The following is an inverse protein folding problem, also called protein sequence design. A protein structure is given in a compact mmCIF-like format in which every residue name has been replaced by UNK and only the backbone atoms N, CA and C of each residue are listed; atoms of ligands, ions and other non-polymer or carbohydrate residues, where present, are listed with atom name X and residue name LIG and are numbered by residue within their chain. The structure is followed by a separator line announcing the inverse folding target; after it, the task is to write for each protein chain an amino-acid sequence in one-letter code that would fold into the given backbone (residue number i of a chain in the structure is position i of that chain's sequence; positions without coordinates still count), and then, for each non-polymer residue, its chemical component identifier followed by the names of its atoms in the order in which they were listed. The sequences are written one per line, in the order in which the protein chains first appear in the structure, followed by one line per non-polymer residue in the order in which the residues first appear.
data_IF_780017107935
#
_entry.id   IF_780017107935
#
_cell.length_a   1.000
_cell.length_b   1.000
_cell.length_c   1.000
_cell.angle_alpha   90.00
_cell.angle_beta   90.00
_cell.angle_gamma   90.00
#
_symmetry.space_group_name_H-M   'P 1'
#
loop_
_entity.id
_entity.type
_entity.pdbx_description
1 polymer ?
#
# COMPACT_ATOMS: atom_id res chain seq x y z
N UNK A 1 -3.13 -17.63 6.49
CA UNK A 1 -1.56 -16.82 5.92
C UNK A 1 -0.95 -17.46 6.89
N UNK A 2 0.83 -17.31 6.74
CA UNK A 2 1.62 -17.39 7.97
C UNK A 2 2.20 -15.74 8.31
N UNK A 3 1.96 -15.75 9.72
CA UNK A 3 1.64 -14.10 10.05
C UNK A 3 3.21 -13.79 9.97
N UNK A 4 4.30 -14.64 10.65
CA UNK A 4 5.50 -14.54 10.66
C UNK A 4 6.42 -13.89 9.34
N UNK A 5 6.16 -14.08 8.23
CA UNK A 5 6.12 -13.93 6.76
C UNK A 5 5.83 -12.80 6.64
N UNK A 6 4.29 -12.35 6.47
CA UNK A 6 3.71 -10.75 6.98
C UNK A 6 4.27 -9.75 7.58
N UNK A 7 4.66 -10.31 8.94
CA UNK A 7 5.15 -9.36 9.60
C UNK A 7 6.88 -9.13 9.46
N UNK A 8 7.41 -10.08 9.01
CA UNK A 8 8.73 -9.70 8.30
C UNK A 8 9.11 -8.73 6.82
N UNK A 9 7.93 -8.80 6.48
CA UNK A 9 7.98 -7.93 5.37
C UNK A 9 7.26 -6.57 5.59
N UNK A 10 6.88 -5.87 6.61
CA UNK A 10 6.22 -5.04 7.07
C UNK A 10 5.09 -4.65 7.45
N UNK A 11 4.16 -5.75 7.39
CA UNK A 11 2.64 -5.85 8.00
C UNK A 11 2.66 -5.89 9.16
N UNK A 12 2.07 -4.82 10.08
CA UNK A 12 1.85 -4.96 11.30
C UNK A 12 0.51 -5.76 11.37
N UNK A 13 0.32 -6.61 11.58
CA UNK A 13 -0.48 -7.68 11.41
C UNK A 13 -1.76 -7.57 12.70
N UNK A 14 -1.18 -7.14 13.72
CA UNK A 14 -1.96 -6.99 14.85
C UNK A 14 -2.79 -6.08 14.53
N UNK A 15 -2.26 -5.09 14.30
CA UNK A 15 -2.97 -3.43 14.16
C UNK A 15 -4.08 -3.96 12.82
N UNK A 16 -3.65 -4.30 11.89
CA UNK A 16 -4.58 -4.89 10.92
C UNK A 16 -6.05 -5.47 11.32
N UNK A 17 -5.41 -6.63 11.74
CA UNK A 17 -6.71 -7.40 12.34
C UNK A 17 -7.25 -6.53 13.35
N UNK A 18 -7.27 -5.72 14.43
CA UNK A 18 -7.73 -5.01 15.18
C UNK A 18 -8.45 -4.29 14.61
N UNK A 19 -8.38 -3.50 13.35
CA UNK A 19 -9.56 -2.32 12.19
C UNK A 19 -10.47 -3.57 11.66
N UNK A 20 -9.88 -4.86 11.56
CA UNK A 20 -11.32 -5.95 11.07
C UNK A 20 -11.83 -6.38 12.13
N UNK A 21 -11.72 -6.18 13.56
CA UNK A 21 -12.63 -6.46 14.44
C UNK A 21 -12.38 -7.95 14.96
N UNK A 22 -10.90 -7.83 14.95
CA UNK A 22 -10.30 -9.66 15.05
C UNK A 22 -11.09 -10.71 14.01
N UNK A 23 -11.01 -9.98 13.07
CA UNK A 23 -11.78 -10.90 11.74
C UNK A 23 -10.47 -11.41 10.47
N UNK A 24 -10.00 -12.55 10.89
CA UNK A 24 -8.84 -13.08 10.44
C UNK A 24 -9.17 -13.80 8.40
N UNK A 25 -10.35 -14.02 8.43
CA UNK A 25 -10.39 -14.48 7.34
C UNK A 25 -11.18 -13.13 6.46
N UNK A 26 -11.33 -11.75 6.91
CA UNK A 26 -12.07 -11.10 6.30
C UNK A 26 -10.38 -10.14 6.09
N UNK A 27 -9.68 -10.08 7.17
CA UNK A 27 -8.20 -9.58 7.07
C UNK A 27 -7.36 -10.00 5.74
N UNK A 28 -7.27 -11.27 6.06
CA UNK A 28 -6.97 -12.18 4.99
C UNK A 28 -7.40 -11.84 3.20
N UNK A 29 -8.54 -11.81 3.29
CA UNK A 29 -9.39 -11.16 1.82
C UNK A 29 -9.14 -10.28 2.03
N UNK A 30 -9.09 -9.42 2.57
CA UNK A 30 -8.40 -7.88 2.22
C UNK A 30 -6.82 -7.65 1.48
N UNK A 31 -6.25 -8.26 2.83
CA UNK A 31 -4.47 -8.56 2.31
C UNK A 31 -4.48 -8.89 0.57
N UNK A 32 -5.34 -10.26 0.38
CA UNK A 32 -5.41 -10.72 -1.30
C UNK A 32 -5.96 -9.73 -2.20
N UNK A 33 -7.37 -8.92 -1.33
CA UNK A 33 -7.57 -7.75 -2.16
C UNK A 33 -6.86 -6.50 -2.56
N UNK A 34 -5.61 -6.00 -2.03
CA UNK A 34 -4.68 -5.25 -2.03
C UNK A 34 -3.52 -5.60 -3.10
N UNK A 35 -3.31 -6.78 -3.55
CA UNK A 35 -2.69 -7.26 -4.70
C UNK A 35 -3.65 -6.88 -6.09
N UNK A 36 -4.95 -6.70 -5.97
CA UNK A 36 -5.79 -6.34 -7.10
C UNK A 36 -6.17 -4.88 -7.24
N UNK A 37 -5.35 -4.08 -6.20
CA UNK A 37 -5.51 -2.93 -6.20
C UNK A 37 -4.45 -1.99 -7.36
N UNK A 38 -5.48 -1.38 -8.26
CA UNK A 38 -4.86 -0.87 -9.57
C UNK A 38 -4.12 0.36 -9.69
N UNK A 39 -4.14 1.05 -8.38
CA UNK A 39 -3.74 2.84 -8.22
C UNK A 39 -1.97 2.34 -8.21
N UNK A 40 -1.39 1.29 -7.29
CA UNK A 40 0.05 1.08 -8.11
C UNK A 40 0.32 1.17 -9.44
N UNK A 41 -0.31 0.44 -10.92
CA UNK A 41 -0.15 0.67 -12.35
C UNK A 41 -0.64 1.74 -12.39
N UNK A 42 -1.58 2.66 -11.64
CA UNK A 42 -1.96 3.76 -12.11
C UNK A 42 -0.39 5.40 -12.04
N UNK A 43 0.18 4.51 -10.71
CA UNK A 43 1.43 5.33 -10.24
C UNK A 43 2.63 5.31 -11.26
N UNK A 44 2.30 4.24 -12.23
CA UNK A 44 3.64 3.92 -13.55
C UNK A 44 3.51 4.62 -14.56
N UNK A 45 2.17 5.23 -14.53
CA UNK A 45 1.51 6.07 -15.42
C UNK A 45 2.09 7.49 -15.16
N UNK A 46 2.74 7.79 -13.92
CA UNK A 46 2.64 9.13 -13.21
C UNK A 46 2.79 10.34 -14.33
N UNK A 47 3.52 9.64 -15.12
CA UNK A 47 4.47 10.56 -16.01
C UNK A 47 3.25 11.00 -17.27
N UNK A 48 2.34 10.31 -17.59
CA UNK A 48 1.30 10.51 -18.58
C UNK A 48 -0.03 10.83 -18.28
N UNK A 49 -0.43 11.07 -16.68
CA UNK A 49 -1.71 11.18 -16.38
C UNK A 49 -1.64 12.69 -15.17
N UNK A 50 -2.40 13.36 -15.71
CA UNK A 50 -2.52 14.51 -14.66
C UNK A 50 -2.12 14.26 -13.21
N UNK A 51 -1.88 15.40 -12.60
CA UNK A 51 -1.10 15.28 -11.04
C UNK A 51 -2.12 15.04 -10.33
N UNK A 52 -3.61 15.96 -10.15
CA UNK A 52 -4.81 15.22 -9.43
C UNK A 52 -5.06 13.57 -9.63
N UNK A 53 -4.99 13.08 -10.97
CA UNK A 53 -5.09 11.25 -10.93
C UNK A 53 -3.64 10.63 -9.93
N UNK A 54 -2.66 10.91 -10.07
CA UNK A 54 -1.58 10.81 -9.60
C UNK A 54 -1.72 10.97 -8.03
N UNK A 55 -2.50 12.23 -7.34
CA UNK A 55 -2.29 12.50 -6.09
C UNK A 55 -3.71 11.20 -5.58
N UNK A 56 -4.78 11.15 -6.38
CA UNK A 56 -5.92 10.36 -6.15
C UNK A 56 -5.72 8.74 -5.76
N UNK A 57 -4.42 8.42 -6.50
CA UNK A 57 -4.05 6.87 -7.48
C UNK A 57 -3.04 6.80 -5.30
N UNK A 58 -1.98 7.67 -5.44
CA UNK A 58 -1.08 7.56 -4.01
C UNK A 58 -1.59 7.78 -2.56
N UNK A 59 -2.96 8.52 -2.56
CA UNK A 59 -3.62 9.06 -1.98
C UNK A 59 -4.85 7.24 -1.07
N UNK A 60 -5.06 6.72 -2.28
CA UNK A 60 -6.06 5.55 -2.47
C UNK A 60 -5.04 4.30 -1.56
N UNK A 61 -3.91 4.63 -2.40
CA UNK A 61 -2.66 3.29 -2.11
C UNK A 61 -2.49 3.53 -0.35
N UNK A 62 -2.58 4.81 0.12
CA UNK A 62 -2.22 5.15 1.87
C UNK A 62 -3.34 4.58 2.43
N UNK A 63 -4.71 4.84 2.06
CA UNK A 63 -5.78 4.75 2.75
C UNK A 63 -5.77 3.24 3.30
N UNK A 64 -5.49 2.56 2.23
CA UNK A 64 -5.52 0.42 2.03
C UNK A 64 -4.92 0.67 2.99
N UNK A 65 -3.51 0.41 2.75
CA UNK A 65 -1.91 0.59 3.07
C UNK A 65 -2.14 0.64 4.69
N UNK A 66 -2.31 2.18 5.49
CA UNK A 66 -3.13 2.29 6.67
C UNK A 66 -3.63 1.28 7.25
N UNK A 67 -5.00 1.04 6.27
CA UNK A 67 -6.16 0.16 7.38
C UNK A 67 -5.42 -0.96 7.22
N UNK A 68 -4.78 -1.75 6.55
CA UNK A 68 -3.86 -3.56 6.65
C UNK A 68 -2.76 -3.16 7.48
N UNK A 69 -2.45 -2.06 8.45
CA UNK A 69 -1.27 -2.01 9.12
C UNK A 69 -0.07 -1.99 8.64
N UNK A 70 0.21 -2.20 7.14
CA UNK A 70 1.44 -2.24 6.34
C UNK A 70 1.55 -0.64 6.47
N UNK A 71 2.27 -0.14 7.25
CA UNK A 71 2.97 1.26 8.00
C UNK A 71 3.93 2.15 6.78
N UNK A 72 4.96 1.70 6.63
CA UNK A 72 5.98 1.71 6.12
C UNK A 72 5.04 2.68 4.56
N UNK A 73 4.84 1.62 4.00
CA UNK A 73 4.08 1.98 2.17
C UNK A 73 2.94 3.21 2.56
N UNK A 74 2.39 2.79 3.37
CA UNK A 74 1.67 4.15 4.06
C UNK A 74 2.06 5.58 4.17
N UNK A 75 2.87 5.55 4.83
CA UNK A 75 4.19 6.67 5.15
C UNK A 75 5.24 7.28 4.35
N UNK A 76 5.36 5.80 3.12
CA UNK A 76 5.98 6.57 1.94
C UNK A 76 5.05 7.28 0.60
N UNK A 77 3.56 6.70 1.25
CA UNK A 77 2.75 7.33 0.23
C UNK A 77 2.21 8.77 0.44
N UNK A 78 2.26 8.82 1.84
CA UNK A 78 1.96 10.19 2.64
C UNK A 78 2.92 11.23 2.42
N UNK A 79 4.37 10.63 2.09
CA UNK A 79 5.34 11.94 1.69
C UNK A 79 4.76 12.45 0.43
N UNK A 80 4.86 11.73 -0.58
CA UNK A 80 4.47 11.97 -2.05
C UNK A 80 3.06 12.78 -1.90
N UNK A 81 1.84 12.34 -1.15
CA UNK A 81 1.02 13.52 -1.10
C UNK A 81 1.06 14.64 -0.29
N UNK A 82 1.67 14.55 0.10
CA UNK A 82 2.44 16.20 0.93
C UNK A 82 3.28 16.87 -0.09
N UNK A 83 3.86 16.36 -0.99
CA UNK A 83 4.91 16.96 -1.69
C UNK A 83 3.26 17.41 -2.68
N UNK A 84 2.97 16.71 -3.68
CA UNK A 84 1.88 17.22 -4.40
C UNK A 84 0.91 18.14 -4.17
N UNK A 85 0.75 17.75 -2.84
CA UNK A 85 -0.02 19.32 -2.09
C UNK A 85 0.92 20.88 -1.50
N UNK A 86 1.85 20.30 -1.67
CA UNK A 86 3.05 21.93 -1.83
C UNK A 86 3.32 22.47 -3.00
N UNK A 87 2.30 21.62 -4.07
CA UNK A 87 2.93 21.72 -5.76
C UNK A 87 4.46 21.35 -6.33
N UNK A 88 5.02 20.86 -5.71
CA UNK A 88 6.34 20.14 -6.05
C UNK A 88 5.47 18.98 -7.35
N UNK A 89 6.34 19.19 -8.42
CA UNK A 89 5.65 18.30 -9.46
C UNK A 89 7.27 17.17 -9.58
N UNK A 90 8.07 17.52 -8.76
CA UNK A 90 9.10 16.31 -8.59
C UNK A 90 9.35 15.63 -7.70
N UNK A 91 8.81 14.47 -7.78
CA UNK A 91 8.82 13.47 -7.05
C UNK A 91 8.96 12.17 -7.13
N UNK A 92 9.49 11.62 -6.32
CA UNK A 92 10.18 9.81 -6.76
C UNK A 92 9.20 8.61 -6.22
N UNK A 93 9.05 7.98 -6.79
CA UNK A 93 7.64 7.16 -6.68
C UNK A 93 8.81 5.62 -6.20
N UNK A 94 10.00 5.35 -6.47
CA UNK A 94 11.12 4.42 -6.02
C UNK A 94 10.44 3.36 -4.28
N UNK A 95 10.72 4.81 -3.37
CA UNK A 95 10.23 4.24 -2.13
C UNK A 95 8.90 3.53 -2.13
N UNK A 96 7.22 4.33 -2.65
CA UNK A 96 6.51 3.62 -2.85
C UNK A 96 6.21 2.31 -3.73
N UNK A 97 7.29 1.96 -4.83
CA UNK A 97 7.20 0.58 -5.58
C UNK A 97 8.28 0.07 -4.57
N UNK A 98 8.83 -0.02 -3.60
CA UNK A 98 9.96 -0.88 -2.97
C UNK A 98 9.24 -1.33 -2.07
N UNK A 99 8.49 -0.75 -1.28
CA UNK A 99 7.69 -1.28 0.24
C UNK A 99 6.21 -1.81 -0.43
N UNK A 100 5.45 -1.43 -1.58
CA UNK A 100 4.81 -1.97 -1.91
C UNK A 100 5.34 -3.58 -2.45
N UNK A 101 6.75 -3.19 -3.39
CA UNK A 101 7.09 -5.17 -3.79
C UNK A 101 6.97 -5.74 -2.72
N UNK A 102 7.88 -5.39 -1.60
CA UNK A 102 8.18 -6.39 -0.46
C UNK A 102 6.83 -6.78 0.13
N UNK A 103 5.30 -6.24 0.09
CA UNK A 103 4.03 -6.64 0.85
C UNK A 103 3.58 -7.58 0.28
N UNK A 104 3.81 -7.42 -1.29
CA UNK A 104 3.25 -7.87 -2.65
C UNK A 104 3.61 -9.31 -2.91
N UNK A 105 5.01 -9.37 -2.56
CA UNK A 105 5.64 -10.76 -2.83
C UNK A 105 4.81 -11.70 -1.71
N UNK A 106 5.58 -10.79 -0.36
CA UNK A 106 4.89 -11.59 0.64
C UNK A 106 3.63 -12.53 0.61
N UNK A 107 2.93 -11.46 0.38
CA UNK A 107 1.13 -12.02 0.05
C UNK A 107 0.66 -12.77 -0.70
N UNK A 108 1.72 -12.59 -1.76
CA UNK A 108 1.85 -13.81 -2.94
C UNK A 108 2.11 -15.37 -2.29
N UNK A 109 3.11 -15.48 -1.96
CA UNK A 109 3.76 -16.03 -1.37
C UNK A 109 2.74 -16.97 -0.39
N UNK A 110 2.02 -16.57 -0.37
CA UNK A 110 0.45 -17.05 0.77
C UNK A 110 -0.57 -17.48 -0.15
N UNK A 111 -0.83 -16.99 -1.24
CA UNK A 111 -2.05 -17.13 -1.95
C UNK A 111 -2.03 -18.62 -3.00
N UNK A 112 -1.12 -19.44 -1.87
CA UNK A 112 -1.22 -21.23 -2.99
C UNK A 112 -2.24 -21.65 -2.72
#
# INVERSE_FOLDING_TARGET
MNREKLIAAGIDYDDGLKRMSGNEALYEKFLIKFLQDDNIHILGKSGQVDTDTVFRAVHTLKGVSATLGIKELAEACDVICKKIRAGETDYELNEVYRRYGNVAQAIEAEVK
#
